data_IF_486123158373
#
_entry.id   IF_486123158373
#
_cell.length_a   1.000
_cell.length_b   1.000
_cell.length_c   1.000
_cell.angle_alpha   90.00
_cell.angle_beta   90.00
_cell.angle_gamma   90.00
#
_symmetry.space_group_name_H-M   'P 1'
#
loop_
_entity.id
_entity.type
_entity.pdbx_description
1 polymer ?
#
# COMPACT_ATOMS: atom_id res chain seq x y z
N UNK A 1 -18.89 4.37 -12.42
CA UNK A 1 -17.69 3.71 -11.78
C UNK A 1 -18.32 3.36 -10.47
N UNK A 2 -18.06 2.18 -10.00
CA UNK A 2 -18.31 1.85 -8.59
C UNK A 2 -17.37 1.57 -8.48
N UNK A 3 -16.47 2.44 -7.40
CA UNK A 3 -15.32 3.10 -6.77
C UNK A 3 -15.95 1.49 -4.97
N UNK A 4 -15.35 0.57 -5.25
CA UNK A 4 -15.53 0.18 -3.97
C UNK A 4 -14.62 0.80 -2.48
N UNK A 5 -15.88 1.09 -1.36
CA UNK A 5 -15.31 1.70 -0.29
C UNK A 5 -13.69 1.37 -0.18
N UNK A 6 -12.99 1.90 0.47
CA UNK A 6 -11.62 1.22 1.11
C UNK A 6 -11.69 0.40 2.15
N UNK A 7 -12.60 0.95 3.04
CA UNK A 7 -13.38 0.19 3.68
C UNK A 7 -13.59 -1.10 4.25
N UNK A 8 -13.76 -1.55 2.52
CA UNK A 8 -14.42 -3.12 1.83
C UNK A 8 -13.30 -3.84 1.40
N UNK A 9 -12.07 -3.33 1.38
CA UNK A 9 -11.01 -3.76 0.74
C UNK A 9 -10.65 -5.20 1.63
N UNK A 10 -10.22 -6.18 0.81
CA UNK A 10 -9.50 -6.96 1.18
C UNK A 10 -8.14 -7.12 1.66
N UNK A 11 -7.55 -8.35 2.57
CA UNK A 11 -6.59 -8.29 2.31
C UNK A 11 -5.40 -8.15 1.33
N UNK A 12 -5.67 -8.65 0.61
CA UNK A 12 -4.93 -8.70 -1.30
C UNK A 12 -5.35 -7.90 -1.83
N UNK A 13 -5.97 -7.01 -1.90
CA UNK A 13 -7.02 -5.66 -2.79
C UNK A 13 -5.90 -4.88 -1.81
N UNK A 14 -5.94 -4.45 -0.06
CA UNK A 14 -4.86 -3.46 0.53
C UNK A 14 -3.22 -3.98 -0.26
N UNK A 15 -3.22 -5.18 -0.60
CA UNK A 15 -1.70 -5.60 -0.57
C UNK A 15 -1.25 -5.21 -2.16
N UNK A 16 -2.21 -5.45 -2.71
CA UNK A 16 -1.72 -4.85 -4.26
C UNK A 16 -1.51 -3.56 -4.61
N UNK A 17 -2.77 -3.15 -3.63
CA UNK A 17 -2.75 -1.53 -3.77
C UNK A 17 -0.77 -0.42 -3.51
N UNK A 18 -0.65 -1.33 -2.42
CA UNK A 18 0.54 -0.65 -1.62
C UNK A 18 1.46 -1.55 -2.46
N UNK A 19 1.88 -2.40 -3.48
CA UNK A 19 2.53 -2.59 -3.78
C UNK A 19 2.36 -1.74 -5.68
N UNK A 20 1.47 -1.69 -5.82
CA UNK A 20 0.96 -0.62 -7.14
C UNK A 20 1.90 0.86 -6.87
N UNK A 21 1.49 1.15 -5.42
CA UNK A 21 2.31 2.70 -5.19
C UNK A 21 3.49 2.73 -5.03
N UNK A 22 3.98 1.36 -4.53
CA UNK A 22 5.74 1.47 -4.36
C UNK A 22 6.68 1.36 -5.90
N UNK A 23 5.77 0.91 -6.67
CA UNK A 23 6.17 0.86 -7.76
C UNK A 23 6.25 1.95 -8.71
N UNK A 24 5.43 2.69 -8.37
CA UNK A 24 5.25 3.93 -8.98
C UNK A 24 6.32 5.21 -8.47
N UNK A 25 6.77 4.63 -7.40
CA UNK A 25 7.32 5.21 -6.16
C UNK A 25 6.76 6.37 -5.60
N UNK A 26 5.45 6.47 -5.36
CA UNK A 26 4.84 7.38 -4.79
C UNK A 26 4.93 7.75 -3.23
N UNK A 27 5.02 8.28 -2.61
CA UNK A 27 5.04 8.41 -1.18
C UNK A 27 4.08 7.72 -0.14
N UNK A 28 4.63 6.69 0.84
CA UNK A 28 3.98 6.01 1.39
C UNK A 28 2.46 6.73 2.57
N UNK A 29 3.17 8.30 2.81
CA UNK A 29 2.13 9.14 3.62
C UNK A 29 1.09 9.92 2.25
N UNK A 30 0.76 9.79 1.18
CA UNK A 30 0.59 9.89 0.03
C UNK A 30 -0.51 8.87 -0.60
N UNK A 31 0.16 8.23 -0.44
CA UNK A 31 -0.21 7.04 -1.06
C UNK A 31 -1.02 6.15 -0.26
N UNK A 32 -1.08 6.16 1.42
CA UNK A 32 -2.09 4.95 1.90
C UNK A 32 -3.09 6.07 2.54
N UNK A 33 -4.47 5.53 1.94
CA UNK A 33 -5.56 6.53 2.08
C UNK A 33 -6.03 5.93 3.96
N UNK A 34 -5.45 4.95 4.41
CA UNK A 34 -6.05 4.15 5.68
C UNK A 34 -5.77 4.82 6.69
N UNK A 35 -6.22 5.05 7.59
CA UNK A 35 -6.08 5.76 8.84
C UNK A 35 -5.10 5.04 9.67
N UNK A 36 -4.14 5.30 10.28
CA UNK A 36 -3.24 5.15 11.23
C UNK A 36 -3.87 4.72 12.49
N UNK A 37 -3.06 2.80 13.03
CA UNK A 37 -3.78 2.14 13.50
C UNK A 37 -4.63 1.47 13.34
N UNK A 38 -5.32 1.30 11.70
CA UNK A 38 -6.14 0.20 11.27
C UNK A 38 -5.06 -0.85 10.81
N UNK A 39 -5.95 -1.41 10.63
CA UNK A 39 -5.31 -3.32 10.24
C UNK A 39 -4.82 -3.22 8.78
N UNK A 40 -5.38 -2.27 7.72
CA UNK A 40 -5.30 -1.77 6.51
C UNK A 40 -4.38 -1.09 6.57
N UNK A 41 -3.95 0.39 7.56
CA UNK A 41 -2.97 0.68 7.29
C UNK A 41 -1.40 0.08 7.51
N UNK A 42 -1.67 -1.13 8.52
CA UNK A 42 -0.28 -1.62 8.95
C UNK A 42 -0.14 -2.64 7.85
N UNK A 43 -1.08 -3.33 7.31
CA UNK A 43 -0.37 -4.00 6.05
C UNK A 43 -0.37 -3.38 4.66
N UNK A 44 -0.99 -2.46 4.36
CA UNK A 44 -0.34 -1.30 3.38
C UNK A 44 1.15 -0.67 3.46
N UNK A 45 1.45 -0.72 4.71
CA UNK A 45 2.56 0.38 5.13
C UNK A 45 4.05 -1.11 4.67
N UNK A 46 2.90 -2.30 5.13
CA UNK A 46 4.45 -3.61 5.42
C UNK A 46 4.82 -3.77 3.82
N UNK A 47 3.58 -3.75 3.20
CA UNK A 47 3.50 -4.39 1.71
C UNK A 47 4.57 -3.66 0.93
N UNK A 48 4.33 -2.22 1.11
CA UNK A 48 4.79 -0.82 0.67
C UNK A 48 6.17 -0.99 0.55
N UNK A 49 6.57 -0.72 1.79
CA UNK A 49 8.19 -0.98 2.41
C UNK A 49 8.99 -2.46 1.97
N UNK A 50 8.19 -3.57 2.05
CA UNK A 50 8.74 -4.72 1.64
C UNK A 50 9.14 -4.39 -0.23
N UNK A 51 8.26 -3.77 -1.04
CA UNK A 51 8.33 -3.58 -2.15
C UNK A 51 9.16 -2.77 -2.71
N UNK A 52 9.49 -1.44 -1.95
CA UNK A 52 10.07 -0.01 -2.01
C UNK A 52 11.58 -1.42 -1.71
N UNK A 53 11.62 -1.60 -0.63
CA UNK A 53 12.95 -2.49 -0.69
C UNK A 53 13.63 -3.42 -2.04
N UNK A 54 12.51 -4.17 -2.13
CA UNK A 54 13.14 -5.08 -3.40
C UNK A 54 13.36 -4.33 -4.85
N UNK A 55 12.73 -2.75 -5.14
CA UNK A 55 12.69 -2.34 -5.96
C UNK A 55 14.26 -1.23 -5.66
N UNK A 56 14.50 -1.07 -4.84
CA UNK A 56 15.71 -0.54 -4.40
C UNK A 56 16.99 -1.15 -5.03
N UNK A 57 17.78 -1.16 -5.97
CA UNK A 57 18.79 -2.31 -6.55
C UNK A 57 20.07 -1.55 -5.65
N UNK A 58 20.54 -3.01 -4.82
CA UNK A 58 21.59 -3.71 -4.29
C UNK A 58 22.91 -2.31 -5.15
N UNK A 59 23.04 -1.79 -4.64
CA UNK A 59 24.11 -1.02 -4.88
C UNK A 59 25.57 -1.95 -4.55
#
# INVERSE_FOLDING_TARGET
MHVKPLSSLSHEEVADLAAQAAERGEELALANPFPEGSWRHIVFRDVFAACVADLQPIG
#
